data_IF_809861478370
#
_entry.id   IF_809861478370
#
_cell.length_a   1.000
_cell.length_b   1.000
_cell.length_c   1.000
_cell.angle_alpha   90.00
_cell.angle_beta   90.00
_cell.angle_gamma   90.00
#
_symmetry.space_group_name_H-M   'P 1'
#
loop_
_entity.id
_entity.type
_entity.pdbx_description
1 polymer ?
#
# COMPACT_ATOMS: atom_id res chain seq x y z
N UNK A 1 9.69 -18.07 6.51
CA UNK A 1 8.42 -18.55 5.34
C UNK A 1 7.06 -18.90 5.77
N UNK A 2 7.10 -20.27 6.50
CA UNK A 2 6.30 -21.50 7.41
C UNK A 2 5.38 -20.57 8.93
N UNK A 3 6.21 -19.78 9.34
CA UNK A 3 5.47 -19.33 10.65
C UNK A 3 5.68 -17.17 10.47
N UNK A 4 6.11 -17.15 9.32
CA UNK A 4 6.11 -15.27 9.09
C UNK A 4 4.75 -14.80 9.00
N UNK A 5 4.47 -13.92 9.84
CA UNK A 5 3.49 -13.43 9.58
C UNK A 5 3.27 -11.68 9.38
N UNK A 6 4.19 -11.36 9.05
CA UNK A 6 4.77 -9.93 8.33
C UNK A 6 3.65 -9.83 7.56
N UNK A 7 3.76 -10.31 6.38
CA UNK A 7 2.54 -10.32 5.07
C UNK A 7 0.99 -9.83 6.09
N UNK A 8 0.65 -10.44 6.84
CA UNK A 8 -0.91 -10.99 7.45
C UNK A 8 -0.96 -9.11 8.54
N UNK A 9 0.28 -8.63 8.86
CA UNK A 9 0.43 -7.42 9.78
C UNK A 9 0.84 -6.26 8.92
N UNK A 10 0.83 -6.06 7.87
CA UNK A 10 0.84 -4.85 6.93
C UNK A 10 2.37 -4.50 7.00
N UNK A 11 3.24 -5.75 6.17
CA UNK A 11 4.54 -5.27 6.52
C UNK A 11 5.19 -5.38 7.94
N UNK A 12 6.54 -4.96 8.00
CA UNK A 12 7.81 -5.04 8.81
C UNK A 12 7.05 -3.97 9.94
N UNK A 13 6.94 -4.57 11.44
CA UNK A 13 6.45 -3.46 12.51
C UNK A 13 7.55 -2.83 12.52
N UNK A 14 8.60 -3.41 12.84
CA UNK A 14 9.85 -2.14 12.90
C UNK A 14 10.44 -0.99 11.81
N UNK A 15 10.13 -1.57 9.90
CA UNK A 15 9.87 -0.46 9.44
C UNK A 15 9.32 0.80 9.66
N UNK A 16 7.89 0.58 10.03
CA UNK A 16 7.26 1.18 10.47
C UNK A 16 7.50 2.02 12.19
N UNK A 17 7.87 1.44 12.83
CA UNK A 17 8.42 2.09 14.15
C UNK A 17 9.75 2.74 13.88
N UNK A 18 10.50 2.62 13.28
CA UNK A 18 11.81 3.31 12.63
C UNK A 18 11.12 4.82 11.60
N UNK A 19 10.38 4.51 11.13
CA UNK A 19 9.70 5.92 10.05
C UNK A 19 10.06 5.25 8.66
N UNK A 20 11.03 4.11 8.45
CA UNK A 20 11.36 3.10 7.14
C UNK A 20 10.48 3.30 6.26
N UNK A 21 8.95 2.70 6.28
CA UNK A 21 8.34 2.47 5.39
C UNK A 21 7.53 4.33 4.95
N UNK A 22 7.46 5.08 5.99
CA UNK A 22 6.49 6.17 5.63
C UNK A 22 7.85 7.31 4.32
N UNK A 23 9.27 6.62 4.21
CA UNK A 23 9.97 7.27 3.96
C UNK A 23 10.26 6.60 2.27
N UNK A 24 10.35 5.50 2.66
CA UNK A 24 10.22 4.55 1.43
C UNK A 24 8.97 4.79 0.21
N UNK A 25 7.90 5.07 1.06
CA UNK A 25 6.46 5.28 0.54
C UNK A 25 6.30 6.85 -0.58
N UNK A 26 7.14 7.68 0.57
CA UNK A 26 7.18 9.31 0.52
C UNK A 26 8.44 9.75 -0.54
N UNK A 27 9.11 8.60 -1.18
CA UNK A 27 10.89 8.89 -1.73
C UNK A 27 10.32 9.55 -3.02
N UNK A 28 11.41 10.86 -3.69
CA UNK A 28 11.05 11.45 -4.68
C UNK A 28 10.75 10.24 -5.87
N UNK A 29 11.82 8.66 -5.62
CA UNK A 29 11.52 7.96 -6.74
C UNK A 29 10.14 7.27 -7.01
N UNK A 30 8.86 7.57 -6.51
CA UNK A 30 7.98 7.26 -6.61
C UNK A 30 7.14 8.25 -7.85
N UNK A 31 7.66 9.66 -6.86
CA UNK A 31 6.91 11.24 -8.00
C UNK A 31 7.57 11.07 -9.45
N UNK A 32 8.75 10.28 -9.61
CA UNK A 32 9.40 10.41 -10.81
C UNK A 32 8.94 9.52 -11.66
N UNK A 33 8.32 8.02 -11.09
CA UNK A 33 7.96 7.01 -11.70
C UNK A 33 6.21 7.57 -12.08
N UNK A 34 5.56 8.08 -11.18
CA UNK A 34 4.04 8.51 -11.33
C UNK A 34 3.78 9.74 -12.58
N UNK A 35 5.09 10.57 -12.61
CA UNK A 35 5.12 11.19 -13.66
C UNK A 35 5.37 10.69 -15.33
N UNK A 36 6.62 9.97 -15.02
CA UNK A 36 6.57 9.29 -16.25
C UNK A 36 5.35 8.09 -16.90
N UNK A 37 4.47 7.38 -16.23
CA UNK A 37 3.47 6.69 -16.30
C UNK A 37 1.69 7.56 -16.52
N UNK A 38 2.33 9.14 -16.30
CA UNK A 38 1.37 9.94 -16.17
C UNK A 38 0.28 9.51 -15.19
N UNK A 39 0.06 8.82 -13.73
CA UNK A 39 -0.09 8.60 -13.10
C UNK A 39 -0.87 9.67 -12.13
N UNK A 40 -2.44 9.44 -12.21
CA UNK A 40 -3.15 11.10 -10.98
C UNK A 40 -4.01 9.86 -10.50
N UNK A 41 -4.44 10.93 -8.94
CA UNK A 41 -5.53 10.34 -8.18
C UNK A 41 -6.57 11.69 -8.37
N UNK A 42 -7.60 11.03 -8.90
CA UNK A 42 -8.48 12.58 -8.74
C UNK A 42 -9.73 12.09 -7.56
N UNK A 43 -9.97 12.92 -6.62
CA UNK A 43 -10.87 12.88 -5.34
C UNK A 43 -12.06 13.02 -6.04
N UNK A 44 -13.08 12.24 -5.98
CA UNK A 44 -14.91 12.21 -6.66
C UNK A 44 -15.58 13.02 -5.60
N UNK A 45 -15.35 12.11 -4.54
CA UNK A 45 -16.00 12.32 -3.23
C UNK A 45 -15.28 12.45 -1.94
N UNK A 46 -15.56 13.41 -0.81
CA UNK A 46 -15.09 13.38 0.62
C UNK A 46 -15.66 11.87 1.56
N UNK A 47 -14.30 11.27 2.14
CA UNK A 47 -14.67 10.38 2.65
C UNK A 47 -14.64 10.96 4.46
N UNK A 48 -16.19 10.90 4.91
CA UNK A 48 -16.18 11.82 6.07
C UNK A 48 -15.31 10.75 7.36
N UNK A 49 -14.90 11.18 8.00
CA UNK A 49 -13.71 11.15 8.95
C UNK A 49 -14.59 10.51 10.06
N UNK A 50 -14.54 9.14 10.53
CA UNK A 50 -15.30 8.51 11.99
C UNK A 50 -16.58 6.99 11.03
N UNK A 51 -16.67 6.68 9.82
CA UNK A 51 -17.44 6.08 9.54
C UNK A 51 -17.04 4.61 9.37
N UNK A 52 -15.96 4.57 9.91
CA UNK A 52 -15.01 2.84 10.12
C UNK A 52 -14.49 2.86 9.29
N UNK A 53 -13.89 1.32 9.45
CA UNK A 53 -12.73 1.28 8.31
C UNK A 53 -13.00 1.16 6.43
N UNK A 54 -12.23 1.96 5.66
CA UNK A 54 -12.97 1.77 4.57
C UNK A 54 -12.18 1.00 3.84
N UNK A 55 -12.97 0.06 2.72
CA UNK A 55 -12.29 -0.96 2.05
C UNK A 55 -12.14 -0.28 -0.04
N UNK A 56 -11.08 0.18 0.31
CA UNK A 56 -10.83 0.14 -1.65
C UNK A 56 -10.46 -0.71 -2.41
N UNK A 57 -11.70 -1.28 -3.21
CA UNK A 57 -11.26 -2.42 -4.22
C UNK A 57 -11.28 -2.00 -5.28
N UNK A 58 -9.68 -2.42 -6.04
CA UNK A 58 -9.22 -1.98 -7.13
C UNK A 58 -9.22 -3.16 -7.68
N UNK A 59 -9.68 -3.03 -9.62
CA UNK A 59 -8.95 -4.44 -9.65
C UNK A 59 -8.31 -3.85 -11.31
N UNK A 60 -6.69 -4.04 -11.17
CA UNK A 60 -5.96 -3.04 -12.00
C UNK A 60 -5.51 -4.71 -12.94
N UNK A 61 -5.89 -4.26 -14.37
CA UNK A 61 -5.57 -4.79 -15.91
C UNK A 61 -3.74 -5.07 -15.39
N UNK A 62 -2.96 -5.67 -14.83
CA UNK A 62 -1.76 -5.95 -14.75
C UNK A 62 -0.98 -6.45 -14.14
N UNK A 63 0.40 -7.68 -14.51
CA UNK A 63 0.67 -8.83 -13.61
C UNK A 63 1.07 -7.75 -12.23
N UNK A 64 1.39 -6.76 -11.88
CA UNK A 64 1.96 -5.99 -10.94
C UNK A 64 1.33 -4.95 -10.44
N UNK A 65 0.02 -4.71 -10.62
CA UNK A 65 -0.61 -3.91 -9.73
C UNK A 65 0.27 -2.17 -9.66
N UNK A 66 0.32 -1.84 -10.87
CA UNK A 66 1.20 -0.95 -10.90
C UNK A 66 0.23 0.77 -10.10
N UNK A 67 -0.78 0.37 -10.64
CA UNK A 67 -1.89 1.65 -9.76
C UNK A 67 -1.30 1.20 -8.56
N UNK A 68 -2.22 0.62 -8.00
CA UNK A 68 -2.27 0.42 -7.00
C UNK A 68 -1.43 0.60 -6.30
N UNK A 69 0.05 0.45 -6.65
CA UNK A 69 0.88 0.15 -6.01
C UNK A 69 1.23 1.88 -5.91
N UNK A 70 1.12 3.03 -7.10
CA UNK A 70 1.27 4.27 -6.92
C UNK A 70 1.17 4.94 -6.59
N UNK A 71 -0.60 4.33 -6.28
CA UNK A 71 -1.71 5.47 -5.21
C UNK A 71 -1.69 5.08 -3.64
N UNK A 72 -1.36 3.72 -3.73
CA UNK A 72 -2.25 3.13 -2.18
C UNK A 72 -0.86 2.54 -1.32
N UNK A 73 0.05 1.86 -2.62
CA UNK A 73 1.61 1.06 -1.81
C UNK A 73 2.44 2.45 -1.60
N UNK A 74 2.22 3.45 -2.24
CA UNK A 74 3.38 4.27 -2.51
C UNK A 74 2.45 6.15 -2.59
N UNK A 75 3.24 7.33 -1.96
CA UNK A 75 2.48 8.44 -1.64
C UNK A 75 2.67 9.50 -3.08
N UNK A 76 3.21 8.23 -3.98
CA UNK A 76 3.36 8.91 -5.50
C UNK A 76 1.89 10.26 -5.98
N UNK A 77 1.11 9.89 -6.24
CA UNK A 77 -0.06 10.72 -6.08
C UNK A 77 -0.75 11.60 -5.32
N UNK A 78 0.17 11.39 -4.07
CA UNK A 78 -0.25 12.51 -2.60
C UNK A 78 -1.59 12.11 -2.13
N UNK A 79 -1.80 10.73 -2.04
CA UNK A 79 -2.94 10.05 -1.35
C UNK A 79 -2.78 10.79 -0.17
N UNK A 80 -2.21 10.84 0.79
CA UNK A 80 -2.39 11.05 2.30
C UNK A 80 -2.47 12.37 2.41
N UNK A 81 -1.99 13.32 1.39
CA UNK A 81 -2.39 14.82 1.51
C UNK A 81 -4.39 15.02 1.01
N UNK A 82 -4.29 14.27 0.03
CA UNK A 82 -5.58 14.59 0.07
C UNK A 82 -7.01 13.72 0.97
N UNK A 83 -6.56 12.72 1.67
CA UNK A 83 -7.01 12.01 2.52
C UNK A 83 -6.34 12.08 4.20
N UNK A 84 -5.60 13.26 4.95
CA UNK A 84 -4.87 13.17 6.06
C UNK A 84 -5.52 12.01 6.70
N UNK A 85 -7.04 11.77 7.17
CA UNK A 85 -7.32 11.05 7.98
C UNK A 85 -7.76 9.50 7.84
N UNK A 86 -7.37 9.50 6.76
CA UNK A 86 -7.77 7.78 6.08
C UNK A 86 -6.43 6.74 6.02
N UNK A 87 -5.84 6.27 7.15
CA UNK A 87 -4.17 5.30 6.85
C UNK A 87 -4.80 4.33 5.86
N UNK A 88 -4.02 4.68 4.79
CA UNK A 88 -4.13 3.43 3.48
C UNK A 88 -3.23 2.32 3.79
N UNK A 89 -3.85 0.99 3.72
CA UNK A 89 -2.69 -0.05 3.56
C UNK A 89 -2.78 -0.67 1.86
N UNK A 90 -2.02 -0.84 1.45
CA UNK A 90 -2.28 -1.63 -0.01
C UNK A 90 -2.45 -3.30 0.63
N UNK A 91 -3.37 -4.04 0.31
CA UNK A 91 -3.67 -5.50 0.37
C UNK A 91 -3.16 -6.56 -0.76
N UNK A 92 -2.29 -7.04 -1.09
CA UNK A 92 -2.02 -8.10 -1.89
C UNK A 92 -2.41 -9.64 -2.49
N UNK A 93 -2.59 -10.14 -3.44
CA UNK A 93 -2.63 -11.42 -3.61
C UNK A 93 -1.41 -11.92 -2.94
N UNK A 94 -1.64 -13.34 -1.81
CA UNK A 94 -0.90 -13.81 -1.27
C UNK A 94 0.33 -14.55 -1.85
N UNK A 95 0.47 -15.00 -2.94
CA UNK A 95 1.43 -15.08 -3.85
C UNK A 95 2.07 -14.65 -4.28
N UNK A 96 2.27 -13.33 -4.08
CA UNK A 96 3.58 -12.39 -4.33
C UNK A 96 4.35 -11.89 -3.26
N UNK A 97 3.39 -12.81 -1.88
CA UNK A 97 4.75 -12.65 -0.86
C UNK A 97 5.50 -13.68 -0.90
N UNK A 98 5.21 -14.59 -1.75
CA UNK A 98 6.08 -16.25 -2.09
C UNK A 98 7.37 -15.57 -2.92
N UNK A 99 7.41 -14.66 -3.50
CA UNK A 99 8.91 -14.36 -4.59
C UNK A 99 9.70 -13.94 -3.20
N UNK A 100 10.84 -14.20 -2.83
CA UNK A 100 11.69 -13.79 -1.89
C UNK A 100 12.13 -12.13 -1.96
N UNK A 101 12.67 -11.44 -3.31
CA UNK A 101 12.91 -10.29 -3.60
C UNK A 101 11.86 -9.39 -3.40
N UNK A 102 10.71 -9.78 -4.37
CA UNK A 102 9.42 -9.04 -4.18
C UNK A 102 8.53 -8.63 -3.06
N UNK A 103 8.40 -9.84 -2.26
CA UNK A 103 8.38 -9.57 -0.79
C UNK A 103 8.28 -9.23 -0.18
N UNK A 104 10.13 -8.71 0.40
CA UNK A 104 10.86 -7.87 0.75
C UNK A 104 10.47 -6.70 0.60
N UNK A 105 10.41 -5.98 -0.96
CA UNK A 105 9.82 -5.06 -1.19
C UNK A 105 8.83 -4.67 -0.69
N UNK A 106 7.56 -5.44 -0.59
CA UNK A 106 6.39 -5.47 -0.57
C UNK A 106 6.09 -4.92 0.99
N UNK A 107 6.66 -5.74 1.60
CA UNK A 107 6.60 -5.64 2.99
C UNK A 107 7.25 -4.44 3.86
N UNK A 108 8.44 -3.76 3.02
CA UNK A 108 8.87 -2.41 3.66
C UNK A 108 8.41 -1.46 3.10
N UNK A 109 7.30 -1.63 2.15
CA UNK A 109 6.55 -0.64 1.67
C UNK A 109 5.12 -0.73 2.63
N UNK A 110 5.00 -1.62 3.58
CA UNK A 110 4.08 -1.91 4.25
C UNK A 110 2.97 -2.33 3.75
N UNK A 111 2.95 -3.26 2.62
CA UNK A 111 1.67 -3.91 2.02
C UNK A 111 1.69 -5.35 3.02
N UNK A 112 0.26 -5.78 3.17
CA UNK A 112 -0.22 -7.04 3.60
C UNK A 112 -0.35 -8.09 1.90
N UNK A 113 -0.41 -8.92 2.67
CA UNK A 113 -1.95 -10.16 2.27
C UNK A 113 -2.95 -10.43 2.35
N UNK A 114 -3.62 -10.09 1.18
CA UNK A 114 -5.32 -9.99 1.51
C UNK A 114 -5.50 -11.34 1.83
N UNK A 115 -5.83 -11.35 3.27
CA UNK A 115 -6.67 -12.72 4.21
C UNK A 115 -7.76 -12.00 5.31
N UNK A 116 -8.57 -13.18 5.31
CA UNK A 116 -9.34 -12.75 6.55
C UNK A 116 -9.30 -12.23 7.48
N UNK A 117 -8.25 -12.63 7.92
CA UNK A 117 -7.49 -12.07 9.34
C UNK A 117 -7.25 -10.11 9.23
N UNK A 118 -6.87 -9.98 8.20
CA UNK A 118 -6.22 -8.67 7.90
C UNK A 118 -6.97 -7.78 7.17
N UNK A 119 -8.39 -8.40 6.47
CA UNK A 119 -9.52 -7.44 6.01
C UNK A 119 -10.50 -7.20 7.35
N UNK A 120 -10.29 -8.03 8.13
CA UNK A 120 -11.24 -7.97 9.74
C UNK A 120 -10.35 -7.20 10.98
N UNK A 121 -9.23 -7.04 10.56
CA UNK A 121 -8.58 -6.31 11.93
C UNK A 121 -8.65 -4.30 11.71
#
# INVERSE_FOLDING_TARGET
WCLDRAPQRGGYAFAWRWGWTRRLRGSSVWRWAARYFPVTLHKTAPLPPGGGPYIFVCHPHGIMGISPMSHFGTDATDFTKKFPDVPVHLLGHTAIFRIPLFREWCLLHGHGAVDRATCTA
#
